data_IF_991765086230
#
_entry.id   IF_991765086230
#
_cell.length_a   1.000
_cell.length_b   1.000
_cell.length_c   1.000
_cell.angle_alpha   90.00
_cell.angle_beta   90.00
_cell.angle_gamma   90.00
#
_symmetry.space_group_name_H-M   'P 1'
#
loop_
_entity.id
_entity.type
_entity.pdbx_description
1 polymer ?
#
# COMPACT_ATOMS: atom_id res chain seq x y z
N UNK A 1 9.49 -10.90 27.08
CA UNK A 1 7.77 -11.01 27.23
C UNK A 1 7.41 -9.75 25.44
N UNK A 2 6.60 -10.58 24.76
CA UNK A 2 6.49 -9.65 23.23
C UNK A 2 5.32 -9.28 23.15
N UNK A 3 4.99 -8.01 23.39
CA UNK A 3 4.09 -6.53 23.51
C UNK A 3 2.88 -7.09 22.45
N UNK A 4 1.89 -7.58 22.40
CA UNK A 4 0.57 -8.02 22.11
C UNK A 4 0.03 -6.53 21.53
N UNK A 5 0.82 -5.91 20.84
CA UNK A 5 0.51 -3.99 20.54
C UNK A 5 -0.13 -3.43 18.99
N UNK A 6 -0.23 -4.98 18.05
CA UNK A 6 -0.67 -4.62 16.63
C UNK A 6 -1.90 -5.27 15.98
N UNK A 7 -2.92 -5.63 16.59
CA UNK A 7 -3.57 -6.20 16.06
C UNK A 7 -4.73 -5.55 16.30
N UNK A 8 -4.93 -4.85 17.23
CA UNK A 8 -6.58 -3.67 17.74
C UNK A 8 -6.80 -2.49 16.16
N UNK A 9 -5.50 -2.30 16.06
CA UNK A 9 -5.00 -0.69 14.99
C UNK A 9 -5.82 -1.32 13.78
N UNK A 10 -5.48 -2.18 13.07
CA UNK A 10 -5.61 -2.23 11.74
C UNK A 10 -7.21 -2.41 11.67
N UNK A 11 -7.62 -3.52 12.68
CA UNK A 11 -9.55 -3.63 12.58
C UNK A 11 -10.37 -2.73 12.55
N UNK A 12 -9.88 -1.47 13.11
CA UNK A 12 -10.80 -0.12 13.12
C UNK A 12 -11.21 0.13 11.59
N UNK A 13 -9.95 0.37 10.77
CA UNK A 13 -9.75 1.21 8.88
C UNK A 13 -10.98 0.12 8.71
N UNK A 14 -11.00 -1.25 8.63
CA UNK A 14 -11.70 -2.36 7.75
C UNK A 14 -13.17 -2.28 8.51
N UNK A 15 -13.46 -1.89 9.81
CA UNK A 15 -15.13 -2.11 10.35
C UNK A 15 -15.84 -1.66 9.56
N UNK A 16 -15.42 -0.06 9.02
CA UNK A 16 -16.92 0.74 8.98
C UNK A 16 -17.53 0.85 7.30
N UNK A 17 -16.64 0.61 5.94
CA UNK A 17 -17.25 -0.21 4.69
C UNK A 17 -17.54 -1.56 4.17
N UNK A 18 -16.64 -2.45 5.43
CA UNK A 18 -16.92 -3.77 4.66
C UNK A 18 -18.26 -4.57 5.61
N UNK A 19 -19.31 -4.13 5.46
CA UNK A 19 -20.51 -4.42 5.97
C UNK A 19 -20.98 -5.21 4.02
N UNK A 20 -19.83 -5.05 3.37
CA UNK A 20 -20.50 -5.98 2.31
C UNK A 20 -19.05 -6.78 1.88
N UNK A 21 -18.26 -7.11 2.12
CA UNK A 21 -17.03 -8.07 2.17
C UNK A 21 -16.86 -8.78 3.01
N UNK A 22 -16.63 -10.08 2.96
CA UNK A 22 -17.01 -10.85 4.00
C UNK A 22 -15.55 -10.95 4.44
N UNK A 23 -15.01 -10.07 5.76
CA UNK A 23 -13.17 -10.14 5.73
C UNK A 23 -13.68 -10.45 7.40
N UNK A 24 -14.88 -11.36 7.93
CA UNK A 24 -14.69 -12.40 8.86
C UNK A 24 -14.28 -13.37 9.05
N UNK A 25 -13.39 -13.63 8.37
CA UNK A 25 -12.65 -15.26 8.06
C UNK A 25 -11.58 -15.35 9.15
N UNK A 26 -10.86 -14.47 9.22
CA UNK A 26 -9.46 -14.31 10.19
C UNK A 26 -8.86 -14.73 11.46
N UNK A 27 -10.67 -14.31 12.73
CA UNK A 27 -10.33 -14.57 13.93
C UNK A 27 -11.36 -15.58 14.71
N UNK A 28 -11.64 -16.52 13.77
CA UNK A 28 -11.71 -17.62 14.08
C UNK A 28 -11.20 -18.98 14.31
N UNK A 29 -9.77 -19.32 15.13
CA UNK A 29 -9.45 -20.90 15.88
C UNK A 29 -10.87 -21.21 16.15
N UNK A 30 -11.60 -22.43 15.48
CA UNK A 30 -12.28 -22.95 15.82
C UNK A 30 -12.32 -24.22 14.93
N UNK A 31 -12.11 -25.63 15.60
CA UNK A 31 -12.15 -26.85 14.91
C UNK A 31 -13.74 -26.88 13.65
N UNK A 32 -13.31 -27.29 12.39
CA UNK A 32 -14.20 -27.60 12.17
C UNK A 32 -14.03 -28.87 11.22
N UNK A 33 -14.76 -30.24 11.92
CA UNK A 33 -14.26 -31.33 10.86
C UNK A 33 -15.04 -31.60 8.92
N UNK A 34 -13.63 -31.66 8.68
CA UNK A 34 -13.92 -32.45 7.46
C UNK A 34 -14.75 -32.20 6.63
N UNK A 35 -14.88 -31.46 5.15
CA UNK A 35 -15.32 -31.41 4.25
C UNK A 35 -13.14 -31.11 2.80
N UNK A 36 -13.30 -32.03 2.23
CA UNK A 36 -12.32 -32.49 1.55
C UNK A 36 -12.82 -30.71 -0.02
N UNK A 37 -12.01 -29.75 0.15
CA UNK A 37 -11.81 -29.12 -0.42
C UNK A 37 -11.33 -29.00 -1.71
N UNK A 38 -11.76 -29.35 -2.94
CA UNK A 38 -10.68 -29.39 -3.82
C UNK A 38 -9.66 -28.19 -4.00
N UNK A 39 -8.99 -28.56 -4.37
CA UNK A 39 -7.75 -27.11 -4.58
C UNK A 39 -7.79 -26.44 -5.53
N UNK A 40 -8.80 -25.84 -5.40
CA UNK A 40 -8.20 -24.68 -6.07
C UNK A 40 -7.40 -23.87 -6.40
N UNK A 41 -6.53 -24.25 -8.20
CA UNK A 41 -5.02 -23.93 -8.10
C UNK A 41 -5.09 -22.28 -8.09
N UNK A 42 -4.86 -22.05 -6.58
CA UNK A 42 -4.10 -20.52 -6.21
C UNK A 42 -3.17 -20.14 -7.47
N UNK A 43 -3.47 -19.53 -8.92
CA UNK A 43 -2.61 -18.76 -9.79
C UNK A 43 -2.10 -17.69 -8.18
N UNK A 44 -0.54 -18.12 -8.70
CA UNK A 44 0.05 -16.71 -7.55
C UNK A 44 -0.41 -15.76 -8.61
N UNK A 45 -1.44 -15.16 -7.86
CA UNK A 45 -1.81 -13.33 -8.40
C UNK A 45 -0.85 -12.74 -7.83
N UNK A 46 -0.24 -11.78 -8.74
CA UNK A 46 0.66 -10.79 -8.76
C UNK A 46 0.22 -9.91 -7.74
N UNK A 47 0.80 -9.38 -6.91
CA UNK A 47 0.60 -8.03 -5.84
C UNK A 47 0.40 -6.41 -6.46
N UNK A 48 -0.32 -5.42 -5.76
CA UNK A 48 -0.03 -4.18 -6.48
C UNK A 48 1.21 -3.85 -5.79
N UNK A 49 2.07 -3.33 -6.51
CA UNK A 49 2.96 -2.47 -6.42
C UNK A 49 2.73 -1.49 -5.99
N UNK A 50 3.84 -0.70 -5.34
CA UNK A 50 4.25 0.67 -4.25
C UNK A 50 5.11 1.19 -4.59
N UNK A 51 5.07 2.51 -5.26
CA UNK A 51 6.08 3.55 -5.17
C UNK A 51 5.91 4.45 -3.98
N UNK A 52 6.89 4.96 -3.28
CA UNK A 52 7.23 6.26 -2.32
C UNK A 52 7.72 7.02 -3.04
N UNK A 53 7.38 8.51 -2.87
CA UNK A 53 8.00 9.49 -3.59
C UNK A 53 8.00 10.59 -2.80
N UNK A 54 8.96 11.29 -2.19
CA UNK A 54 9.18 12.49 -1.42
C UNK A 54 10.91 13.20 -1.67
N UNK A 55 9.90 14.57 -1.46
CA UNK A 55 11.05 15.70 -1.74
C UNK A 55 12.46 15.37 -0.76
N UNK A 56 12.21 14.49 0.15
CA UNK A 56 13.42 14.20 0.94
C UNK A 56 13.20 12.69 0.28
N UNK A 57 14.15 12.52 -0.20
CA UNK A 57 14.74 10.34 -0.61
C UNK A 57 15.19 9.42 0.40
N UNK A 58 15.97 10.33 1.58
CA UNK A 58 15.75 9.63 3.05
C UNK A 58 13.96 9.24 3.70
N UNK A 59 13.46 10.13 3.96
CA UNK A 59 12.32 10.26 4.62
C UNK A 59 11.46 8.93 3.82
N UNK A 60 11.44 9.00 1.87
CA UNK A 60 10.97 7.85 1.62
C UNK A 60 11.63 6.44 1.72
N UNK A 61 12.98 6.35 1.73
CA UNK A 61 13.58 5.46 1.93
C UNK A 61 13.17 4.94 3.63
N UNK A 62 13.09 5.74 4.59
CA UNK A 62 12.43 4.85 6.21
C UNK A 62 11.34 4.97 5.95
N UNK A 63 10.31 5.81 5.30
CA UNK A 63 8.93 4.96 5.19
C UNK A 63 8.39 3.82 4.82
N UNK A 64 9.53 3.38 3.46
CA UNK A 64 9.75 1.81 3.48
C UNK A 64 10.12 1.16 4.11
N UNK A 65 10.89 1.43 4.74
CA UNK A 65 12.25 0.59 5.91
C UNK A 65 10.86 0.33 6.78
N UNK A 66 9.82 0.89 7.36
CA UNK A 66 8.95 1.21 8.57
C UNK A 66 7.85 0.16 8.21
N UNK A 67 7.47 0.73 6.79
CA UNK A 67 6.29 -0.33 6.21
C UNK A 67 6.44 -1.64 5.24
N UNK A 68 7.71 -2.05 5.42
CA UNK A 68 8.59 -3.28 5.23
C UNK A 68 7.88 -4.31 6.42
N UNK A 69 7.60 -3.95 7.83
CA UNK A 69 7.96 -4.24 8.69
C UNK A 69 6.52 -5.08 8.80
N UNK A 70 5.58 -4.44 8.35
CA UNK A 70 3.93 -4.87 8.11
C UNK A 70 3.76 -5.79 7.29
N UNK A 71 5.17 -6.50 5.97
CA UNK A 71 4.56 -6.84 5.08
C UNK A 71 4.16 -8.31 5.74
N UNK A 72 3.26 -8.61 4.87
CA UNK A 72 2.50 -10.21 5.16
C UNK A 72 3.28 -11.43 4.09
N UNK A 73 2.90 -10.11 2.47
CA UNK A 73 3.50 -11.09 0.99
C UNK A 73 4.83 -10.24 0.71
N UNK A 74 5.24 -10.97 0.04
CA UNK A 74 6.46 -10.85 -0.93
C UNK A 74 5.88 -9.93 -2.36
N UNK A 75 6.31 -8.32 -2.21
CA UNK A 75 6.01 -7.39 -3.13
C UNK A 75 7.12 -6.14 -3.72
N UNK A 76 6.85 -5.54 -4.83
CA UNK A 76 7.63 -4.60 -4.96
C UNK A 76 7.46 -3.11 -4.18
N UNK A 77 8.07 -3.09 -3.33
CA UNK A 77 8.19 -1.31 -2.38
C UNK A 77 9.00 -0.59 -3.10
N UNK A 78 9.41 0.11 -3.94
CA UNK A 78 10.47 1.04 -4.47
C UNK A 78 10.61 2.65 -4.03
N UNK A 79 11.57 3.14 -4.23
CA UNK A 79 11.73 4.25 -3.61
C UNK A 79 11.16 5.03 -5.11
N UNK A 80 10.51 6.32 -5.27
CA UNK A 80 10.55 6.91 -6.85
C UNK A 80 11.28 8.43 -5.98
N UNK A 81 11.27 8.86 -5.09
CA UNK A 81 12.41 9.88 -5.41
C UNK A 81 13.57 10.48 -6.03
N UNK A 82 14.19 10.85 -5.78
CA UNK A 82 15.54 11.31 -6.63
C UNK A 82 17.02 11.16 -6.02
N UNK A 83 17.09 9.47 -6.14
CA UNK A 83 18.40 8.83 -5.27
C UNK A 83 20.03 9.54 -5.52
N UNK A 84 20.05 10.19 -6.62
CA UNK A 84 21.20 10.65 -7.35
C UNK A 84 21.58 11.93 -6.84
N UNK A 85 20.76 12.77 -6.34
CA UNK A 85 20.77 14.19 -6.04
C UNK A 85 21.00 14.32 -4.33
N UNK A 86 21.74 14.96 -3.75
CA UNK A 86 22.24 15.11 -2.67
C UNK A 86 21.25 16.71 -1.66
N UNK A 87 19.84 16.81 -3.20
CA UNK A 87 19.01 17.80 -3.41
C UNK A 87 17.61 17.06 -2.73
N UNK A 88 16.75 18.31 -2.31
CA UNK A 88 15.20 18.04 -2.08
C UNK A 88 14.78 18.28 -3.38
N UNK A 89 13.88 17.01 -4.06
CA UNK A 89 12.99 17.12 -5.09
C UNK A 89 12.62 15.69 -5.55
N UNK A 90 12.39 15.96 -6.29
CA UNK A 90 11.55 14.29 -7.06
C UNK A 90 11.38 14.43 -8.52
N UNK A 91 11.92 13.60 -9.49
CA UNK A 91 12.37 13.73 -10.71
C UNK A 91 11.21 12.46 -11.53
N UNK A 92 10.45 13.19 -12.56
CA UNK A 92 10.27 12.26 -13.35
C UNK A 92 10.33 11.05 -13.93
N UNK A 93 12.02 11.20 -14.20
CA UNK A 93 12.13 9.54 -15.09
C UNK A 93 12.34 9.02 -14.03
N UNK A 94 13.35 9.30 -13.01
CA UNK A 94 13.53 8.10 -11.71
C UNK A 94 11.81 7.69 -11.03
N UNK A 95 11.14 8.52 -10.88
CA UNK A 95 9.54 7.93 -10.51
C UNK A 95 9.06 6.97 -11.32
N UNK A 96 8.88 7.49 -12.98
CA UNK A 96 9.04 6.35 -13.92
C UNK A 96 9.46 5.28 -14.18
N UNK A 97 10.91 5.02 -13.49
CA UNK A 97 11.42 3.82 -13.65
C UNK A 97 11.24 3.15 -12.62
N UNK A 98 11.32 3.63 -11.35
CA UNK A 98 10.44 3.02 -10.32
C UNK A 98 9.04 2.35 -10.13
N UNK A 99 7.97 3.37 -11.11
CA UNK A 99 6.80 2.35 -11.46
C UNK A 99 7.25 1.26 -12.20
N UNK A 100 7.66 1.45 -13.47
CA UNK A 100 8.13 -0.03 -14.54
C UNK A 100 9.06 -0.91 -13.42
N UNK A 101 9.92 -0.36 -12.40
CA UNK A 101 10.88 -1.30 -11.50
C UNK A 101 9.24 -2.36 -10.21
N UNK A 102 8.16 -1.61 -10.41
CA UNK A 102 7.02 -1.96 -9.08
C UNK A 102 6.36 -2.71 -9.80
N UNK A 103 6.03 -2.89 -10.86
CA UNK A 103 4.70 -3.17 -11.64
C UNK A 103 5.07 -4.63 -11.54
N UNK A 104 3.99 -5.65 -10.95
CA UNK A 104 3.60 -7.43 -11.42
C UNK A 104 2.98 -7.33 -12.22
N UNK A 105 2.15 -6.58 -13.17
CA UNK A 105 0.92 -6.59 -13.35
C UNK A 105 -0.29 -6.82 -12.76
N UNK A 106 -0.21 -6.80 -11.75
CA UNK A 106 -1.50 -6.08 -10.67
C UNK A 106 -1.41 -4.37 -10.59
N UNK A 107 -0.91 -3.59 -11.31
CA UNK A 107 -0.60 -2.28 -11.14
C UNK A 107 0.50 -1.74 -10.16
N UNK A 108 0.37 -0.52 -9.83
CA UNK A 108 0.94 0.45 -9.05
C UNK A 108 0.28 1.47 -8.52
N UNK A 109 0.47 1.69 -7.14
CA UNK A 109 0.19 2.45 -6.17
C UNK A 109 1.71 3.80 -5.76
N UNK A 110 1.02 5.09 -6.46
CA UNK A 110 2.32 6.12 -6.22
C UNK A 110 1.24 6.76 -4.79
N UNK A 111 2.58 6.76 -3.73
CA UNK A 111 2.28 7.77 -2.95
C UNK A 111 3.19 9.24 -2.92
N UNK A 112 2.57 10.05 -2.69
CA UNK A 112 3.78 11.57 -2.85
C UNK A 112 3.38 12.37 -1.83
N UNK A 113 4.79 13.04 -1.38
CA UNK A 113 4.46 13.97 -0.13
C UNK A 113 3.50 15.31 -0.48
N UNK A 114 4.10 16.08 -1.43
CA UNK A 114 3.37 17.76 -1.72
C UNK A 114 3.87 17.89 -3.08
N UNK A 115 3.16 18.98 -3.16
CA UNK A 115 3.82 19.96 -4.18
C UNK A 115 4.20 19.25 -5.32
N UNK A 116 5.27 19.98 -6.19
CA UNK A 116 5.69 19.12 -7.32
C UNK A 116 6.35 17.68 -7.88
N UNK A 117 6.13 16.73 -6.45
CA UNK A 117 6.12 15.65 -6.79
C UNK A 117 4.64 14.68 -6.96
N UNK A 118 3.59 15.91 -6.48
CA UNK A 118 2.17 14.90 -7.38
C UNK A 118 1.88 15.57 -8.76
N UNK A 119 2.81 16.83 -9.20
CA UNK A 119 2.35 16.70 -10.65
C UNK A 119 3.38 16.13 -11.80
N UNK A 120 4.71 15.27 -10.97
CA UNK A 120 5.42 14.43 -11.16
C UNK A 120 5.14 13.25 -11.60
N UNK A 121 3.94 13.46 -10.28
CA UNK A 121 3.24 11.32 -10.46
C UNK A 121 1.99 11.74 -11.04
N UNK A 122 1.38 12.55 -11.76
CA UNK A 122 0.78 13.25 -12.90
C UNK A 122 1.04 12.69 -14.04
N UNK A 123 1.95 13.18 -14.07
CA UNK A 123 2.71 13.13 -15.65
C UNK A 123 3.40 11.54 -15.92
N UNK A 124 3.91 10.67 -14.87
CA UNK A 124 3.94 9.48 -14.94
C UNK A 124 2.84 8.62 -15.08
N UNK A 125 1.65 8.73 -14.98
CA UNK A 125 0.63 8.03 -14.68
C UNK A 125 0.07 8.44 -16.08
N UNK A 126 0.09 9.42 -16.85
CA UNK A 126 -0.49 9.91 -17.71
C UNK A 126 0.64 9.23 -19.05
N UNK A 127 2.22 9.14 -18.67
CA UNK A 127 3.00 8.72 -20.05
C UNK A 127 3.03 7.53 -19.93
N UNK A 128 2.26 6.30 -18.72
CA UNK A 128 2.25 4.79 -18.50
C UNK A 128 0.87 4.42 -18.60
N UNK A 129 0.01 5.35 -19.35
CA UNK A 129 -1.66 4.90 -19.14
C UNK A 129 -1.90 3.35 -20.02
N UNK A 130 -1.34 3.59 -20.85
CA UNK A 130 -1.24 2.20 -21.62
C UNK A 130 -0.67 0.87 -21.83
N UNK A 131 0.38 1.03 -20.51
CA UNK A 131 1.62 0.06 -20.06
C UNK A 131 1.13 -0.70 -18.90
N UNK A 132 0.79 0.48 -18.14
CA UNK A 132 0.73 0.19 -16.20
C UNK A 132 -0.43 0.51 -16.11
N UNK A 133 -1.21 0.51 -15.33
CA UNK A 133 -2.18 0.43 -14.07
C UNK A 133 -1.58 1.48 -12.88
N UNK A 134 -0.79 2.22 -13.13
CA UNK A 134 0.00 3.42 -12.05
C UNK A 134 -1.68 4.39 -11.39
N UNK A 135 -1.97 4.32 -10.33
CA UNK A 135 -2.84 4.93 -9.60
C UNK A 135 -2.27 5.71 -8.16
N UNK A 136 -2.15 7.43 -8.34
CA UNK A 136 -1.52 8.30 -7.26
C UNK A 136 -2.91 8.30 -6.02
N UNK A 137 -2.48 7.45 -4.87
CA UNK A 137 -3.38 7.96 -3.58
C UNK A 137 -3.67 9.16 -3.06
N UNK A 138 -4.70 9.66 -2.52
CA UNK A 138 -4.70 10.96 -1.90
C UNK A 138 -4.37 10.45 -0.23
N UNK A 139 -3.44 10.61 0.44
CA UNK A 139 -3.54 10.09 1.31
C UNK A 139 -1.89 10.33 2.30
N UNK A 140 -2.08 10.94 3.64
CA UNK A 140 -1.42 11.24 4.13
C UNK A 140 0.09 10.32 4.05
N UNK A 141 0.69 10.22 3.75
CA UNK A 141 2.33 9.46 2.83
C UNK A 141 2.42 8.38 3.71
N UNK A 142 2.56 8.35 5.75
CA UNK A 142 3.05 7.69 6.54
C UNK A 142 1.99 6.90 6.17
N UNK A 143 1.18 7.36 6.76
CA UNK A 143 -0.34 6.43 7.42
C UNK A 143 -1.12 5.27 5.95
N UNK A 144 -0.92 6.26 5.49
CA UNK A 144 -1.52 5.50 3.87
C UNK A 144 -0.55 4.39 3.26
N UNK A 145 0.81 4.62 3.43
CA UNK A 145 1.84 3.57 2.76
C UNK A 145 1.77 2.25 3.94
N UNK A 146 1.86 2.57 5.15
CA UNK A 146 2.02 1.33 6.10
C UNK A 146 0.18 0.72 5.66
N UNK A 147 -0.82 1.53 5.19
CA UNK A 147 -2.15 0.92 5.47
C UNK A 147 -1.75 0.30 4.23
N UNK A 148 -1.81 0.60 3.30
CA UNK A 148 -1.66 -0.50 1.84
C UNK A 148 -0.65 -1.52 1.98
N UNK A 149 0.23 -1.12 2.41
CA UNK A 149 1.48 -2.74 2.95
C UNK A 149 0.78 -3.27 3.89
N UNK A 150 0.46 -3.41 4.82
CA UNK A 150 -0.58 -4.48 5.48
C UNK A 150 -1.27 -4.88 5.21
N UNK A 151 -2.39 -4.05 4.06
CA UNK A 151 -3.53 -5.01 3.83
C UNK A 151 -3.01 -5.63 2.35
N UNK A 152 -1.95 -5.19 1.72
CA UNK A 152 -1.93 -5.95 -0.02
C UNK A 152 -1.37 -7.59 0.20
N UNK A 153 -2.67 -7.96 -0.03
CA UNK A 153 -2.73 -9.93 0.01
C UNK A 153 -3.16 -9.98 -1.57
N UNK A 154 -2.99 -11.14 -1.67
CA UNK A 154 -3.44 -11.74 -2.78
C UNK A 154 -5.10 -11.44 -3.24
N UNK A 155 -5.75 -11.32 -2.42
CA UNK A 155 -7.09 -11.17 -2.53
C UNK A 155 -8.33 -9.58 -2.87
N UNK A 156 -6.86 -9.21 -2.72
CA UNK A 156 -6.92 -7.12 -2.64
C UNK A 156 -6.64 -6.94 -4.41
N UNK A 157 -7.12 -6.15 -4.74
CA UNK A 157 -6.97 -5.19 -6.04
C UNK A 157 -6.53 -4.22 -5.98
N UNK A 158 -6.04 -3.35 -6.94
CA UNK A 158 -5.57 -1.92 -7.16
C UNK A 158 -6.34 -1.21 -6.66
N UNK A 159 -7.81 -0.94 -6.53
CA UNK A 159 -9.08 0.10 -6.65
C UNK A 159 -9.18 -0.38 -4.94
N UNK A 160 -9.33 -1.08 -4.43
CA UNK A 160 -9.63 -1.77 -3.04
C UNK A 160 -8.36 -0.93 -1.94
N UNK A 161 -7.16 -1.81 -2.57
CA UNK A 161 -5.85 -1.30 -2.07
C UNK A 161 -5.94 0.48 -2.13
N UNK A 162 -6.11 1.35 -3.19
CA UNK A 162 -6.16 2.57 -3.03
C UNK A 162 -6.70 2.98 -1.76
N UNK A 163 -7.91 2.74 -1.97
CA UNK A 163 -9.58 2.63 -1.02
C UNK A 163 -8.50 2.89 0.43
N UNK A 164 -8.06 1.75 0.68
CA UNK A 164 -7.83 1.72 2.13
C UNK A 164 -6.88 2.53 2.60
N UNK A 165 -5.87 2.72 1.75
CA UNK A 165 -4.81 3.74 1.43
C UNK A 165 -5.80 4.76 2.11
N UNK A 166 -6.27 5.56 1.36
CA UNK A 166 -6.62 7.10 1.52
C UNK A 166 -7.86 7.00 2.43
N UNK A 167 -8.32 5.72 2.99
CA UNK A 167 -9.09 5.73 3.98
C UNK A 167 -8.08 6.02 5.45
N UNK A 168 -6.97 6.03 5.14
CA UNK A 168 -6.01 6.28 6.71
C UNK A 168 -6.24 7.83 6.72
N UNK A 169 -6.53 8.80 5.71
CA UNK A 169 -6.72 10.41 6.80
C UNK A 169 -7.43 10.49 7.59
N UNK A 170 -8.76 9.60 7.78
CA UNK A 170 -9.72 9.54 9.07
C UNK A 170 -9.36 8.92 10.08
N UNK A 171 -8.12 8.93 10.47
CA UNK A 171 -7.81 7.77 11.39
C UNK A 171 -7.63 8.73 12.54
N UNK A 172 -8.75 8.29 13.53
CA UNK A 172 -8.30 8.71 14.78
C UNK A 172 -7.84 7.93 15.94
N UNK A 173 -6.32 9.05 16.15
CA UNK A 173 -5.35 8.52 17.39
C UNK A 173 -5.85 8.54 19.15
N UNK A 174 -6.64 9.61 19.19
CA UNK A 174 -7.64 9.38 20.58
C UNK A 174 -9.01 9.07 20.50
N UNK A 175 -9.62 7.91 21.38
CA UNK A 175 -10.47 7.65 21.23
C UNK A 175 -11.53 9.09 22.01
N UNK A 176 -12.24 9.05 21.43
CA UNK A 176 -13.42 10.52 22.07
C UNK A 176 -13.69 10.26 23.35
N UNK A 177 -13.38 9.05 24.30
CA UNK A 177 -13.73 8.98 25.32
C UNK A 177 -12.47 8.74 26.49
N UNK A 178 -11.11 9.50 26.03
CA UNK A 178 -10.70 10.11 26.64
C UNK A 178 -10.52 11.66 27.72
#
# INVERSE_FOLDING_TARGET
MRQKCSVNYFGQIAGRKLKKLNILIFFKKGKIKGKTMESKNIKNKNLVGIVVASHNNKLAEEIINFAKVLRQEDFPIVNGGDVEREVYGTNVENMKNAVISADSGAGVLIFVDMGSSIFNAMQVVKELEWEIDARIVDAPIVEGVLSAVAANSSDMDLEDLRLIAEESRNFTKLRKEL
#
